data_IF_319956458196
#
_entry.id   IF_319956458196
#
_cell.length_a   1.000
_cell.length_b   1.000
_cell.length_c   1.000
_cell.angle_alpha   90.00
_cell.angle_beta   90.00
_cell.angle_gamma   90.00
#
_symmetry.space_group_name_H-M   'P 1'
#
loop_
_entity.id
_entity.type
_entity.pdbx_description
1 polymer ?
2 non-polymer ?
3 non-polymer ?
4 water ?
#
# COMPACT_ATOMS: atom_id res chain seq x y z
N UNK A 1 8.53 11.72 -11.09
CA UNK A 1 7.57 12.45 -10.27
C UNK A 1 6.16 11.90 -10.48
N UNK A 2 5.27 12.20 -9.55
CA UNK A 2 3.90 11.73 -9.65
C UNK A 2 3.06 12.69 -10.46
N UNK A 3 2.03 12.16 -11.10
CA UNK A 3 1.26 12.94 -12.05
C UNK A 3 -0.24 12.81 -11.85
N UNK A 4 -0.66 11.91 -10.95
CA UNK A 4 -2.09 11.66 -10.82
C UNK A 4 -2.69 12.16 -9.51
N UNK A 5 -3.82 12.84 -9.63
CA UNK A 5 -4.64 13.11 -8.46
C UNK A 5 -5.72 12.04 -8.41
N UNK A 6 -5.46 10.96 -7.68
CA UNK A 6 -6.39 9.84 -7.62
C UNK A 6 -7.64 10.26 -6.88
N UNK A 7 -8.79 9.80 -7.37
CA UNK A 7 -10.05 10.11 -6.74
C UNK A 7 -10.45 8.99 -5.80
N UNK A 8 -10.76 9.34 -4.56
CA UNK A 8 -11.16 8.35 -3.57
C UNK A 8 -12.56 7.80 -3.86
N UNK A 9 -12.78 6.56 -3.43
CA UNK A 9 -14.08 5.92 -3.56
C UNK A 9 -15.19 6.77 -2.94
N UNK A 10 -16.26 6.98 -3.70
CA UNK A 10 -17.45 7.61 -3.15
C UNK A 10 -18.02 6.69 -2.08
N UNK A 11 -18.26 7.23 -0.89
CA UNK A 11 -18.80 6.43 0.20
C UNK A 11 -17.79 5.49 0.82
N UNK A 12 -16.50 5.78 0.65
CA UNK A 12 -15.46 4.98 1.28
C UNK A 12 -15.75 4.73 2.76
N UNK A 13 -15.64 3.47 3.17
CA UNK A 13 -15.91 3.06 4.54
C UNK A 13 -14.58 2.89 5.28
N UNK A 14 -14.19 3.93 6.00
CA UNK A 14 -12.86 3.93 6.65
C UNK A 14 -12.73 2.89 7.76
N UNK A 15 -13.80 2.69 8.53
CA UNK A 15 -13.72 1.73 9.63
C UNK A 15 -13.53 0.31 9.13
N UNK A 16 -14.11 -0.01 7.98
CA UNK A 16 -13.96 -1.33 7.39
C UNK A 16 -12.56 -1.53 6.82
N UNK A 17 -12.02 -0.50 6.19
CA UNK A 17 -10.68 -0.59 5.60
C UNK A 17 -9.60 -0.62 6.69
N UNK A 18 -9.71 0.30 7.64
CA UNK A 18 -8.74 0.42 8.73
C UNK A 18 -9.18 -0.39 9.93
N UNK A 19 -9.35 -1.70 9.70
CA UNK A 19 -9.91 -2.60 10.71
C UNK A 19 -8.88 -3.44 11.44
N UNK A 20 -7.61 -3.23 11.12
CA UNK A 20 -6.53 -3.95 11.76
C UNK A 20 -6.07 -5.21 11.03
N UNK A 21 -6.77 -5.57 9.96
CA UNK A 21 -6.47 -6.78 9.21
C UNK A 21 -5.42 -6.49 8.13
N UNK A 22 -4.97 -7.53 7.45
CA UNK A 22 -3.94 -7.42 6.43
C UNK A 22 -4.54 -7.36 5.03
N UNK A 23 -3.90 -6.56 4.17
CA UNK A 23 -4.17 -6.51 2.74
C UNK A 23 -2.93 -6.96 1.99
N UNK A 24 -3.08 -7.89 1.05
CA UNK A 24 -1.99 -8.33 0.19
C UNK A 24 -2.05 -7.65 -1.16
N UNK A 25 -0.91 -7.15 -1.65
CA UNK A 25 -0.88 -6.67 -3.03
C UNK A 25 -0.85 -7.90 -3.94
N UNK A 26 -1.76 -7.94 -4.90
CA UNK A 26 -1.81 -9.05 -5.86
C UNK A 26 -1.38 -8.62 -7.26
N UNK A 27 -1.56 -7.34 -7.57
CA UNK A 27 -1.24 -6.78 -8.89
C UNK A 27 -0.88 -5.32 -8.72
N UNK A 28 0.05 -4.82 -9.50
CA UNK A 28 0.44 -3.42 -9.40
C UNK A 28 0.78 -2.81 -10.75
N UNK A 29 0.72 -1.49 -10.80
CA UNK A 29 1.04 -0.76 -12.01
C UNK A 29 1.84 0.48 -11.63
N UNK A 30 3.09 0.55 -12.03
CA UNK A 30 3.85 1.78 -11.81
C UNK A 30 3.91 2.55 -13.11
N UNK A 31 3.62 3.84 -13.04
CA UNK A 31 3.53 4.64 -14.26
C UNK A 31 4.90 5.01 -14.80
N UNK A 32 5.92 4.97 -13.94
CA UNK A 32 7.28 5.28 -14.39
C UNK A 32 8.06 4.01 -14.70
N UNK A 33 8.69 3.98 -15.87
CA UNK A 33 9.45 2.81 -16.35
C UNK A 33 10.61 2.49 -15.43
N UNK A 34 10.79 1.20 -15.14
CA UNK A 34 11.96 0.75 -14.38
C UNK A 34 12.05 1.41 -13.01
N UNK A 35 10.93 1.97 -12.55
CA UNK A 35 10.87 2.60 -11.24
C UNK A 35 10.92 1.54 -10.14
N UNK A 36 10.40 0.35 -10.45
CA UNK A 36 10.40 -0.76 -9.50
C UNK A 36 10.73 -2.09 -10.19
N UNK A 37 11.30 -3.05 -9.44
CA UNK A 37 11.57 -4.37 -10.02
C UNK A 37 10.30 -4.99 -10.59
N UNK A 38 10.42 -5.80 -11.64
CA UNK A 38 9.23 -6.39 -12.24
C UNK A 38 8.73 -7.58 -11.43
N UNK A 39 9.57 -8.08 -10.54
CA UNK A 39 9.15 -9.11 -9.60
C UNK A 39 9.26 -8.56 -8.18
N UNK A 40 8.13 -8.48 -7.48
CA UNK A 40 8.14 -7.88 -6.17
C UNK A 40 6.95 -8.36 -5.37
N UNK A 41 7.04 -8.23 -4.04
CA UNK A 41 5.96 -8.60 -3.14
C UNK A 41 5.71 -7.49 -2.15
N UNK A 42 4.46 -7.31 -1.74
CA UNK A 42 4.16 -6.33 -0.70
C UNK A 42 2.83 -6.62 -0.06
N UNK A 43 2.71 -6.22 1.21
CA UNK A 43 1.45 -6.33 1.94
C UNK A 43 1.42 -5.22 2.98
N UNK A 44 0.24 -4.93 3.51
CA UNK A 44 0.14 -3.92 4.54
C UNK A 44 -0.97 -4.28 5.51
N UNK A 45 -0.86 -3.78 6.73
CA UNK A 45 -2.00 -3.80 7.63
C UNK A 45 -2.42 -2.36 7.84
N UNK A 46 -3.72 -2.14 7.93
CA UNK A 46 -4.24 -0.81 8.13
C UNK A 46 -5.20 -0.88 9.30
N UNK A 47 -5.06 0.02 10.27
CA UNK A 47 -5.87 -0.05 11.46
C UNK A 47 -5.89 1.25 12.21
N UNK A 48 -6.46 1.23 13.40
CA UNK A 48 -6.41 2.40 14.27
C UNK A 48 -5.76 2.00 15.58
N UNK A 49 -5.02 2.93 16.17
CA UNK A 49 -4.42 2.75 17.48
C UNK A 49 -4.60 4.04 18.25
N UNK A 50 -5.32 3.99 19.36
CA UNK A 50 -5.65 5.18 20.15
C UNK A 50 -6.29 6.28 19.30
N UNK A 51 -7.08 5.87 18.31
CA UNK A 51 -7.82 6.81 17.49
C UNK A 51 -7.02 7.35 16.33
N UNK A 52 -5.75 6.94 16.22
CA UNK A 52 -4.92 7.37 15.11
C UNK A 52 -4.98 6.33 14.00
N UNK A 53 -5.10 6.78 12.75
CA UNK A 53 -5.02 5.88 11.61
C UNK A 53 -3.56 5.47 11.41
N UNK A 54 -3.33 4.16 11.29
CA UNK A 54 -1.97 3.62 11.15
C UNK A 54 -1.91 2.64 9.98
N UNK A 55 -0.74 2.58 9.34
CA UNK A 55 -0.44 1.48 8.42
C UNK A 55 0.92 0.89 8.72
N UNK A 56 1.01 -0.43 8.60
CA UNK A 56 2.28 -1.12 8.67
C UNK A 56 2.51 -1.74 7.30
N UNK A 57 3.71 -1.57 6.77
CA UNK A 57 4.05 -2.03 5.42
C UNK A 57 5.09 -3.11 5.46
N UNK A 58 5.01 -4.01 4.48
CA UNK A 58 5.99 -5.09 4.27
C UNK A 58 6.35 -5.11 2.80
N UNK A 59 7.65 -5.04 2.52
CA UNK A 59 8.19 -5.17 1.16
C UNK A 59 9.14 -6.36 1.14
N UNK A 60 9.03 -7.19 0.12
CA UNK A 60 9.93 -8.32 -0.07
C UNK A 60 10.30 -8.47 -1.54
N UNK A 61 11.60 -8.42 -1.84
CA UNK A 61 12.10 -8.66 -3.19
C UNK A 61 12.44 -10.15 -3.27
N UNK A 62 11.70 -10.89 -4.08
CA UNK A 62 11.83 -12.36 -4.09
C UNK A 62 13.11 -12.82 -4.76
N UNK A 63 13.83 -11.90 -5.40
CA UNK A 63 15.13 -12.24 -6.02
C UNK A 63 16.29 -11.89 -5.10
N UNK A 64 16.34 -10.64 -4.65
CA UNK A 64 17.48 -10.16 -3.88
C UNK A 64 17.34 -10.49 -2.41
N UNK A 65 16.10 -10.72 -1.97
CA UNK A 65 15.80 -10.96 -0.57
C UNK A 65 15.73 -9.68 0.24
N UNK A 66 15.98 -8.53 -0.39
CA UNK A 66 15.82 -7.27 0.32
C UNK A 66 14.43 -7.23 0.94
N UNK A 67 14.38 -6.97 2.24
CA UNK A 67 13.14 -7.07 2.99
C UNK A 67 13.08 -5.92 3.96
N UNK A 68 11.98 -5.20 3.99
CA UNK A 68 11.84 -4.14 4.97
C UNK A 68 10.42 -3.89 5.41
N UNK A 69 10.30 -3.38 6.63
CA UNK A 69 9.03 -3.04 7.24
C UNK A 69 8.99 -1.55 7.53
N UNK A 70 7.79 -0.99 7.52
CA UNK A 70 7.59 0.40 7.87
C UNK A 70 6.33 0.55 8.69
N UNK A 71 6.31 1.59 9.52
CA UNK A 71 5.10 1.96 10.24
C UNK A 71 4.83 3.43 9.95
N UNK A 72 3.56 3.78 9.75
CA UNK A 72 3.18 5.16 9.49
C UNK A 72 1.93 5.56 10.25
N UNK A 73 1.89 6.81 10.68
CA UNK A 73 0.63 7.41 11.10
C UNK A 73 0.11 8.17 9.89
N UNK A 74 -1.18 7.98 9.61
CA UNK A 74 -1.77 8.64 8.47
C UNK A 74 -2.48 9.91 8.88
N UNK A 75 -2.23 11.00 8.16
CA UNK A 75 -3.01 12.21 8.35
C UNK A 75 -4.07 12.24 7.26
N UNK A 76 -5.22 12.81 7.60
CA UNK A 76 -6.35 12.88 6.67
C UNK A 76 -6.29 14.13 5.80
N UNK A 77 -6.38 13.94 4.48
CA UNK A 77 -6.56 15.09 3.58
C UNK A 77 -8.03 15.23 3.18
N UNK A 78 -8.69 14.09 2.99
CA UNK A 78 -10.12 14.04 2.74
C UNK A 78 -10.52 12.58 2.88
N UNK A 79 -11.80 12.26 2.76
CA UNK A 79 -12.19 10.87 2.96
C UNK A 79 -11.50 9.95 1.96
N UNK A 80 -10.72 9.00 2.46
CA UNK A 80 -10.03 8.07 1.59
C UNK A 80 -8.71 8.55 0.99
N UNK A 81 -8.24 9.72 1.43
CA UNK A 81 -6.99 10.28 0.92
C UNK A 81 -6.11 10.75 2.08
N UNK A 82 -4.91 10.18 2.16
CA UNK A 82 -4.03 10.36 3.31
C UNK A 82 -2.61 10.73 2.95
N UNK A 83 -1.92 11.34 3.90
CA UNK A 83 -0.48 11.59 3.80
C UNK A 83 0.16 10.89 4.98
N UNK A 84 1.19 10.09 4.71
CA UNK A 84 1.79 9.23 5.73
C UNK A 84 3.31 9.41 5.85
N UNK A 85 3.79 9.80 7.03
CA UNK A 85 5.21 9.79 7.30
C UNK A 85 5.63 8.40 7.77
N UNK A 86 6.60 7.80 7.11
CA UNK A 86 7.00 6.44 7.48
C UNK A 86 8.28 6.38 8.31
N UNK A 87 8.34 5.41 9.22
CA UNK A 87 9.60 5.06 9.85
C UNK A 87 9.89 3.62 9.51
N UNK A 88 11.15 3.36 9.15
CA UNK A 88 11.55 2.00 8.86
C UNK A 88 11.83 1.29 10.17
N UNK A 89 11.29 0.09 10.31
CA UNK A 89 11.39 -0.67 11.54
C UNK A 89 11.79 -2.11 11.20
N UNK A 90 12.27 -2.85 12.19
CA UNK A 90 12.39 -4.29 11.99
C UNK A 90 11.02 -4.91 12.23
N UNK A 91 10.89 -6.23 12.08
CA UNK A 91 9.57 -6.85 12.15
C UNK A 91 8.97 -6.74 13.53
N UNK A 92 9.83 -6.43 14.50
CA UNK A 92 9.40 -6.31 15.90
C UNK A 92 8.93 -4.91 16.27
N UNK A 93 9.11 -3.95 15.35
CA UNK A 93 8.77 -2.57 15.64
C UNK A 93 9.93 -1.69 16.08
N UNK A 94 11.13 -2.26 16.19
CA UNK A 94 12.30 -1.48 16.57
C UNK A 94 12.68 -0.51 15.45
N UNK A 95 12.86 0.75 15.79
CA UNK A 95 13.12 1.79 14.79
C UNK A 95 14.52 1.71 14.19
N UNK A 96 14.57 1.65 12.85
CA UNK A 96 15.84 1.65 12.13
C UNK A 96 16.11 2.98 11.44
N UNK A 97 15.05 3.60 10.94
CA UNK A 97 15.16 4.95 10.39
C UNK A 97 13.98 5.78 10.87
N UNK A 98 14.26 6.87 11.56
CA UNK A 98 13.21 7.69 12.14
C UNK A 98 12.41 8.44 11.10
N UNK A 99 11.20 8.86 11.49
CA UNK A 99 10.40 9.76 10.68
C UNK A 99 11.20 11.02 10.36
N UNK A 100 11.13 11.46 9.10
CA UNK A 100 11.75 12.71 8.70
C UNK A 100 10.88 13.40 7.64
N UNK A 101 10.91 14.73 7.62
CA UNK A 101 9.98 15.53 6.83
C UNK A 101 9.86 15.17 5.34
N UNK A 102 10.98 14.86 4.69
CA UNK A 102 11.00 14.61 3.26
C UNK A 102 10.72 13.17 2.86
N UNK A 103 10.21 12.40 3.82
CA UNK A 103 9.98 10.97 3.67
C UNK A 103 8.51 10.69 3.99
N UNK A 104 7.69 10.62 2.95
CA UNK A 104 6.27 10.36 3.14
C UNK A 104 5.68 9.77 1.87
N UNK A 105 4.51 9.16 1.99
CA UNK A 105 3.76 8.78 0.80
C UNK A 105 2.33 9.27 0.93
N UNK A 106 1.71 9.56 -0.20
CA UNK A 106 0.28 9.75 -0.19
C UNK A 106 -0.39 8.42 -0.50
N UNK A 107 -1.63 8.28 -0.06
CA UNK A 107 -2.34 7.02 -0.16
C UNK A 107 -3.80 7.35 -0.46
N UNK A 108 -4.33 6.86 -1.57
CA UNK A 108 -5.73 7.09 -1.91
C UNK A 108 -6.45 5.77 -2.17
N UNK A 109 -7.56 5.53 -1.47
CA UNK A 109 -8.35 4.33 -1.69
C UNK A 109 -9.42 4.63 -2.73
N UNK A 110 -9.20 4.15 -3.95
CA UNK A 110 -10.06 4.41 -5.09
C UNK A 110 -11.29 3.51 -5.12
N UNK A 111 -11.15 2.32 -4.56
CA UNK A 111 -12.22 1.34 -4.44
C UNK A 111 -11.90 0.41 -3.28
N UNK A 112 -12.90 0.02 -2.49
CA UNK A 112 -12.74 -1.02 -1.49
C UNK A 112 -14.06 -1.71 -1.20
N UNK A 113 -13.99 -3.01 -0.94
CA UNK A 113 -15.10 -3.74 -0.38
C UNK A 113 -14.58 -4.67 0.71
N UNK A 114 -15.36 -5.67 1.08
CA UNK A 114 -14.96 -6.55 2.15
C UNK A 114 -13.63 -7.26 1.87
N UNK A 115 -13.40 -7.62 0.62
CA UNK A 115 -12.28 -8.50 0.28
C UNK A 115 -11.22 -7.92 -0.64
N UNK A 116 -11.46 -6.74 -1.20
CA UNK A 116 -10.60 -6.23 -2.26
C UNK A 116 -10.51 -4.71 -2.23
N UNK A 117 -9.47 -4.16 -2.85
CA UNK A 117 -9.32 -2.72 -2.95
C UNK A 117 -8.44 -2.35 -4.11
N UNK A 118 -8.59 -1.11 -4.56
CA UNK A 118 -7.69 -0.50 -5.54
C UNK A 118 -7.18 0.77 -4.89
N UNK A 119 -5.86 0.89 -4.78
CA UNK A 119 -5.26 2.08 -4.19
C UNK A 119 -4.27 2.76 -5.13
N UNK A 120 -4.03 4.05 -4.90
CA UNK A 120 -2.95 4.78 -5.55
C UNK A 120 -2.03 5.28 -4.47
N UNK A 121 -0.73 5.25 -4.74
CA UNK A 121 0.24 5.80 -3.81
C UNK A 121 1.31 6.57 -4.56
N UNK A 122 1.77 7.67 -3.96
CA UNK A 122 2.90 8.39 -4.49
C UNK A 122 3.95 8.50 -3.38
N UNK A 123 5.12 7.90 -3.60
CA UNK A 123 6.18 7.85 -2.60
C UNK A 123 7.18 8.99 -2.79
N UNK A 124 7.49 9.67 -1.70
CA UNK A 124 8.54 10.70 -1.68
C UNK A 124 9.58 10.24 -0.67
N UNK A 125 10.80 10.05 -1.12
CA UNK A 125 11.85 9.56 -0.24
C UNK A 125 13.13 10.25 -0.58
N UNK A 126 13.55 11.16 0.29
CA UNK A 126 14.75 11.95 0.05
C UNK A 126 14.68 12.66 -1.29
N UNK A 127 15.77 12.56 -2.06
CA UNK A 127 15.82 13.22 -3.35
C UNK A 127 15.64 12.23 -4.50
N UNK A 128 14.93 11.14 -4.23
CA UNK A 128 14.60 10.18 -5.28
C UNK A 128 13.47 10.73 -6.13
N UNK A 129 13.46 10.35 -7.41
CA UNK A 129 12.38 10.75 -8.31
C UNK A 129 11.49 9.54 -8.62
N UNK A 130 10.38 9.44 -7.89
CA UNK A 130 9.49 8.30 -7.98
C UNK A 130 8.16 8.68 -8.65
N UNK A 131 7.47 7.70 -9.21
CA UNK A 131 6.23 7.95 -9.91
C UNK A 131 5.02 7.26 -9.29
N UNK A 132 3.86 7.42 -9.92
CA UNK A 132 2.61 6.89 -9.38
C UNK A 132 2.61 5.37 -9.37
N UNK A 133 2.02 4.79 -8.32
CA UNK A 133 1.87 3.34 -8.21
C UNK A 133 0.42 2.98 -7.86
N UNK A 134 -0.23 2.19 -8.72
CA UNK A 134 -1.54 1.66 -8.41
C UNK A 134 -1.38 0.22 -7.93
N UNK A 135 -2.21 -0.19 -6.98
CA UNK A 135 -2.14 -1.57 -6.49
C UNK A 135 -3.52 -2.15 -6.27
N UNK A 136 -3.71 -3.36 -6.76
CA UNK A 136 -4.88 -4.15 -6.40
C UNK A 136 -4.55 -4.96 -5.16
N UNK A 137 -5.42 -4.85 -4.15
CA UNK A 137 -5.25 -5.55 -2.87
C UNK A 137 -6.32 -6.60 -2.70
N UNK A 138 -6.00 -7.64 -1.95
CA UNK A 138 -6.99 -8.63 -1.53
C UNK A 138 -6.75 -9.05 -0.08
N UNK A 139 -7.81 -9.39 0.64
CA UNK A 139 -7.68 -9.93 1.99
C UNK A 139 -7.03 -11.31 2.00
N UNK A 140 -7.08 -11.99 0.86
CA UNK A 140 -6.51 -13.32 0.74
C UNK A 140 -5.27 -13.29 -0.15
N UNK A 141 -4.19 -13.85 0.39
CA UNK A 141 -2.91 -13.91 -0.29
C UNK A 141 -3.05 -14.50 -1.69
N UNK A 142 -2.50 -13.81 -2.68
CA UNK A 142 -2.45 -14.29 -4.06
C UNK A 142 -3.82 -14.61 -4.71
N UNK A 143 -4.90 -14.06 -4.18
CA UNK A 143 -6.22 -14.31 -4.75
C UNK A 143 -6.39 -13.61 -6.10
N UNK A 144 -7.01 -14.28 -7.05
CA UNK A 144 -7.30 -13.70 -8.36
C UNK A 144 -8.24 -12.52 -8.20
N UNK A 145 -8.00 -11.47 -8.97
CA UNK A 145 -8.81 -10.26 -8.89
C UNK A 145 -10.23 -10.53 -9.36
N UNK A 146 -11.19 -10.14 -8.52
CA UNK A 146 -12.60 -10.33 -8.81
C UNK A 146 -13.16 -9.25 -9.73
N UNK A 147 -14.40 -9.45 -10.13
CA UNK A 147 -15.03 -8.56 -11.09
C UNK A 147 -15.24 -7.15 -10.55
N UNK A 148 -15.46 -7.02 -9.25
CA UNK A 148 -15.70 -5.68 -8.70
C UNK A 148 -14.45 -4.81 -8.79
N UNK A 149 -13.32 -5.31 -8.32
CA UNK A 149 -12.11 -4.50 -8.37
C UNK A 149 -11.62 -4.31 -9.82
N UNK A 150 -11.78 -5.33 -10.66
CA UNK A 150 -11.38 -5.16 -12.05
C UNK A 150 -12.23 -4.12 -12.75
N UNK A 151 -13.52 -4.07 -12.43
CA UNK A 151 -14.38 -3.03 -12.98
C UNK A 151 -13.95 -1.65 -12.48
N UNK A 152 -13.55 -1.56 -11.21
CA UNK A 152 -13.07 -0.31 -10.64
C UNK A 152 -11.80 0.16 -11.35
N UNK A 153 -10.93 -0.78 -11.72
CA UNK A 153 -9.74 -0.43 -12.48
C UNK A 153 -10.16 0.20 -13.81
N UNK A 154 -11.10 -0.44 -14.50
CA UNK A 154 -11.63 0.11 -15.75
C UNK A 154 -12.24 1.49 -15.55
N UNK A 155 -13.04 1.63 -14.47
CA UNK A 155 -13.76 2.88 -14.25
C UNK A 155 -12.80 4.04 -13.96
N UNK A 156 -11.58 3.69 -13.52
CA UNK A 156 -10.52 4.67 -13.27
C UNK A 156 -9.78 4.99 -14.57
N UNK A 157 -10.26 4.42 -15.67
CA UNK A 157 -9.64 4.55 -16.99
C UNK A 157 -8.22 3.97 -17.04
N UNK A 158 -8.05 2.85 -16.36
CA UNK A 158 -6.81 2.08 -16.40
C UNK A 158 -7.08 0.74 -17.06
N UNK A 159 -6.04 0.16 -17.65
CA UNK A 159 -6.16 -1.13 -18.31
C UNK A 159 -5.54 -2.22 -17.43
N UNK A 160 -6.38 -3.10 -16.90
CA UNK A 160 -5.90 -4.11 -15.97
C UNK A 160 -4.87 -5.05 -16.60
N UNK A 161 -4.92 -5.24 -17.91
CA UNK A 161 -3.96 -6.12 -18.58
C UNK A 161 -2.53 -5.59 -18.42
N UNK A 162 -2.40 -4.30 -18.16
CA UNK A 162 -1.09 -3.70 -17.97
C UNK A 162 -0.51 -3.97 -16.57
N UNK A 163 -1.37 -4.31 -15.61
CA UNK A 163 -0.89 -4.58 -14.25
C UNK A 163 0.03 -5.82 -14.22
N UNK A 164 1.02 -5.76 -13.33
CA UNK A 164 1.94 -6.86 -13.11
C UNK A 164 1.48 -7.67 -11.90
N UNK A 165 1.36 -8.99 -12.09
CA UNK A 165 0.95 -9.87 -10.99
C UNK A 165 2.09 -10.17 -10.04
N UNK A 166 1.78 -10.25 -8.75
CA UNK A 166 2.74 -10.72 -7.75
C UNK A 166 2.46 -12.16 -7.37
N UNK A 167 1.37 -12.71 -7.89
CA UNK A 167 0.84 -13.97 -7.38
C UNK A 167 1.73 -15.17 -7.67
N UNK A 168 2.58 -15.05 -8.69
CA UNK A 168 3.40 -16.16 -9.13
C UNK A 168 4.81 -16.12 -8.54
N UNK A 169 5.14 -15.03 -7.87
CA UNK A 169 6.43 -14.91 -7.20
C UNK A 169 6.45 -15.80 -5.96
N UNK A 170 7.61 -16.34 -5.62
CA UNK A 170 7.70 -17.11 -4.40
C UNK A 170 7.82 -16.16 -3.22
N UNK A 171 6.65 -15.68 -2.78
CA UNK A 171 6.55 -14.74 -1.66
C UNK A 171 6.06 -15.47 -0.41
N UNK A 172 6.52 -15.01 0.76
CA UNK A 172 5.91 -15.38 2.01
C UNK A 172 5.67 -14.07 2.71
N UNK A 173 4.67 -14.05 3.59
CA UNK A 173 4.27 -12.83 4.25
C UNK A 173 4.18 -13.09 5.75
N UNK A 174 4.72 -12.18 6.56
CA UNK A 174 4.57 -12.31 8.01
C UNK A 174 3.35 -11.50 8.44
N UNK A 175 2.17 -12.06 8.23
CA UNK A 175 0.96 -11.33 8.58
C UNK A 175 0.85 -11.05 10.08
N UNK A 176 1.39 -11.93 10.92
CA UNK A 176 1.33 -11.66 12.36
C UNK A 176 2.15 -10.43 12.75
N UNK A 177 3.32 -10.27 12.16
CA UNK A 177 4.12 -9.09 12.46
C UNK A 177 3.44 -7.82 11.98
N UNK A 178 2.83 -7.86 10.79
CA UNK A 178 2.14 -6.68 10.27
C UNK A 178 1.06 -6.23 11.22
N UNK A 179 0.26 -7.16 11.72
CA UNK A 179 -0.83 -6.79 12.62
C UNK A 179 -0.30 -6.21 13.93
N UNK A 180 0.78 -6.80 14.45
CA UNK A 180 1.35 -6.33 15.70
C UNK A 180 1.99 -4.94 15.57
N UNK A 181 2.51 -4.63 14.39
CA UNK A 181 3.19 -3.36 14.15
C UNK A 181 2.25 -2.16 14.22
N UNK A 182 0.95 -2.41 14.10
CA UNK A 182 0.01 -1.29 14.05
C UNK A 182 0.10 -0.38 15.29
N UNK A 183 0.63 -0.91 16.38
CA UNK A 183 0.70 -0.18 17.63
C UNK A 183 2.06 0.50 17.83
N UNK A 184 2.94 0.36 16.85
CA UNK A 184 4.34 0.79 17.01
C UNK A 184 4.65 2.17 16.43
X LIG B 1 9.85 1.62 -0.92
X LIG B 1 8.33 -1.09 -4.63
X LIG B 1 3.89 -1.22 -2.68
X LIG B 1 5.19 2.40 0.30
X LIG B 1 9.83 0.87 -2.06
X LIG B 1 10.99 0.54 -2.86
X LIG B 1 10.57 -0.21 -3.89
X LIG B 1 9.13 -0.38 -3.77
X LIG B 1 11.43 -0.80 -5.02
X LIG B 1 12.44 0.99 -2.57
X LIG B 1 12.59 2.46 -2.96
X LIG B 1 13.97 2.99 -2.62
X LIG B 1 14.49 2.70 -1.51
X LIG B 1 14.57 3.70 -3.47
X LIG B 1 7.02 -1.40 -4.40
X LIG B 1 6.23 -2.35 -5.15
X LIG B 1 5.01 -2.37 -4.62
X LIG B 1 4.97 -1.47 -3.49
X LIG B 1 6.75 -3.14 -6.38
X LIG B 1 3.81 -3.24 -5.06
X LIG B 1 4.02 -4.53 -5.36
X LIG B 1 3.82 -0.20 -1.75
X LIG B 1 2.63 0.30 -1.07
X LIG B 1 3.01 1.31 -0.27
X LIG B 1 4.43 1.47 -0.39
X LIG B 1 1.21 -0.26 -1.29
X LIG B 1 2.16 2.18 0.69
X LIG B 1 0.96 1.79 1.12
X LIG B 1 6.56 2.44 0.32
X LIG B 1 7.34 3.17 1.30
X LIG B 1 8.79 2.92 0.91
X LIG B 1 8.74 2.07 -0.25
X LIG B 1 6.82 4.00 2.48
X LIG B 1 10.06 3.45 1.62
X LIG B 1 10.20 2.67 2.92
X LIG B 1 11.49 3.03 3.63
X LIG B 1 11.55 2.87 4.86
X LIG B 1 12.46 3.47 2.96
X LIG B 1 8.71 0.29 -2.63
X LIG B 1 6.23 -0.89 -3.38
X LIG B 1 4.90 0.55 -1.31
X LIG B 1 7.42 1.81 -0.57
X LIG B 1 6.79 0.45 -1.96
X LIG C 1 6.60 1.97 -3.30
X LIG C 1 6.97 1.83 -4.70
X LIG C 1 5.60 3.00 -3.14
#
# INVERSE_FOLDING_TARGET
ACTKNAIAQTGFNKDKYFNGDVWYVTDYLNLEPDDVPKRYCAALAAGTASGKLKEALYHYDPKTQDTFYDVSELQVESLGKYTANFKKVDKNGNVKVAVTAGNYYTFTVMYADDSSALIHTCLHKGNKDLGDLYAVLNRNKDAAAGDKVKSAVSAATLEFSKFISTKENNCAYDNDSLKSLLTK
HEM CHA CHB CHC CHD C1A C2A C3A C4A CMA CAA CBA CGA O1A O2A C1B C2B C3B C4B CMB CAB CBB C1C C2C C3C C4C CMC CAC CBC C1D C2D C3D C4D CMD CAD CBD CGD O1D O2D NA NB NC ND FE
NO2 N O1 O2
#
